data_IF_182133539160
#
_entry.id   IF_182133539160
#
_cell.length_a   1.000
_cell.length_b   1.000
_cell.length_c   1.000
_cell.angle_alpha   90.00
_cell.angle_beta   90.00
_cell.angle_gamma   90.00
#
_symmetry.space_group_name_H-M   'P 1'
#
loop_
_entity.id
_entity.type
_entity.pdbx_description
1 polymer ?
#
# COMPACT_ATOMS: atom_id res chain seq x y z
N UNK A 1 2.61 -1.18 5.96
CA UNK A 1 1.65 -0.12 4.89
C UNK A 1 2.74 -0.36 3.93
N UNK A 2 1.74 -0.64 2.28
CA UNK A 2 2.44 -0.34 1.00
C UNK A 2 1.84 0.45 0.51
N UNK A 3 2.93 1.05 -0.50
CA UNK A 3 2.88 2.14 -1.43
C UNK A 3 2.91 1.67 -2.75
N UNK A 4 1.69 1.71 -4.06
CA UNK A 4 1.79 1.03 -5.22
C UNK A 4 2.35 1.99 -5.91
N UNK A 5 3.31 1.40 -6.98
CA UNK A 5 3.94 2.38 -8.12
C UNK A 5 3.57 1.71 -9.47
N UNK A 6 2.74 1.15 -9.18
CA UNK A 6 1.74 0.90 -10.64
C UNK A 6 1.39 1.96 -11.53
N UNK A 7 1.48 1.11 -13.24
CA UNK A 7 1.29 2.34 -13.87
C UNK A 7 -0.29 2.70 -14.10
N UNK A 8 -1.24 1.08 -14.39
CA UNK A 8 -2.73 1.09 -14.31
C UNK A 8 -3.26 1.57 -13.35
N UNK A 9 -4.64 2.68 -14.21
CA UNK A 9 -5.27 3.33 -13.47
C UNK A 9 -6.23 2.64 -12.46
N UNK A 10 -6.20 2.22 -12.32
CA UNK A 10 -6.75 0.96 -11.30
C UNK A 10 -5.93 0.70 -9.92
N UNK A 11 -4.85 0.59 -10.15
CA UNK A 11 -3.75 0.31 -9.03
C UNK A 11 -2.84 1.50 -8.61
N UNK A 12 -2.29 2.70 -9.46
CA UNK A 12 -1.62 3.90 -9.44
C UNK A 12 -1.89 4.75 -8.24
N UNK A 13 -0.80 4.83 -7.50
CA UNK A 13 -0.61 5.55 -6.30
C UNK A 13 -1.45 4.59 -4.81
N UNK A 14 -2.06 3.55 -5.32
CA UNK A 14 -2.72 2.96 -4.38
C UNK A 14 -1.80 2.98 -2.91
N UNK A 15 -2.73 3.34 -1.80
CA UNK A 15 -1.84 2.58 -0.30
C UNK A 15 -2.58 2.09 0.42
N UNK A 16 -2.01 0.95 0.82
CA UNK A 16 -2.70 -0.28 1.85
C UNK A 16 -1.67 -0.12 2.78
N UNK A 17 -3.13 -0.31 3.83
CA UNK A 17 -2.28 -0.37 5.28
C UNK A 17 -3.36 -0.99 5.85
N UNK A 18 -2.53 -2.31 6.29
CA UNK A 18 -2.82 -3.96 7.10
C UNK A 18 -2.91 -3.18 8.95
N UNK A 19 -4.05 -3.27 9.52
CA UNK A 19 -3.47 -3.29 11.02
C UNK A 19 -3.49 -4.70 11.94
N UNK A 20 -3.67 -4.65 12.92
CA UNK A 20 -3.72 -6.07 13.53
C UNK A 20 -4.72 -6.42 14.01
N UNK A 21 -5.36 -5.27 13.97
CA UNK A 21 -7.03 -5.45 14.25
C UNK A 21 -8.05 -4.85 13.81
N UNK A 22 -9.23 -5.41 13.08
CA UNK A 22 -10.12 -4.78 12.04
C UNK A 22 -10.91 -3.46 13.11
N UNK A 23 -10.98 -3.34 14.26
CA UNK A 23 -11.57 -2.26 14.76
C UNK A 23 -10.31 -0.86 14.49
N UNK A 24 -9.15 -1.24 14.83
CA UNK A 24 -8.30 -0.38 13.79
C UNK A 24 -8.91 -0.07 12.66
N UNK A 25 -8.76 -0.53 11.77
CA UNK A 25 -8.84 -0.14 10.19
C UNK A 25 -10.21 0.29 10.51
N UNK A 26 -11.22 0.22 10.82
CA UNK A 26 -12.30 1.08 10.67
C UNK A 26 -12.25 2.15 11.52
N UNK A 27 -11.40 2.39 12.44
CA UNK A 27 -11.35 3.80 13.13
C UNK A 27 -10.38 4.64 12.23
N UNK A 28 -9.29 3.99 11.43
CA UNK A 28 -8.67 4.69 10.17
C UNK A 28 -9.72 5.24 9.36
N UNK A 29 -10.60 4.79 8.96
CA UNK A 29 -11.33 5.02 7.84
C UNK A 29 -12.20 6.15 8.42
N UNK A 30 -12.83 5.77 9.40
CA UNK A 30 -13.81 7.13 10.04
C UNK A 30 -12.65 8.69 9.79
N UNK A 31 -11.06 8.27 10.37
CA UNK A 31 -10.39 9.30 10.98
C UNK A 31 -9.94 9.84 9.88
N UNK A 32 -9.75 9.15 8.86
CA UNK A 32 -9.67 9.69 7.40
C UNK A 32 -10.74 10.10 6.48
N UNK A 33 -11.46 9.79 6.50
CA UNK A 33 -13.19 10.79 5.90
C UNK A 33 -13.07 12.36 6.22
N UNK A 34 -13.05 12.82 5.23
CA UNK A 34 -12.71 13.95 4.60
C UNK A 34 -11.73 15.09 5.14
N UNK A 35 -10.47 14.37 5.46
CA UNK A 35 -9.19 14.83 5.56
C UNK A 35 -8.65 15.07 4.02
N UNK A 36 -7.88 15.61 3.96
CA UNK A 36 -7.07 16.43 2.76
C UNK A 36 -5.60 15.74 3.29
N UNK A 37 -4.89 15.71 1.85
CA UNK A 37 -3.29 15.44 1.64
C UNK A 37 -3.02 16.39 0.35
N UNK A 38 -2.18 17.35 0.59
CA UNK A 38 -1.32 17.47 -0.69
C UNK A 38 -2.43 17.93 -1.83
N UNK A 39 -3.36 19.05 -1.24
CA UNK A 39 -4.62 19.56 -1.95
C UNK A 39 -5.53 18.97 -1.93
N UNK A 40 -5.44 17.33 -2.09
CA UNK A 40 -6.75 16.92 -2.76
C UNK A 40 -7.42 15.94 -1.48
N UNK A 41 -8.65 15.97 -1.50
CA UNK A 41 -9.37 14.60 -0.34
C UNK A 41 -8.55 13.04 -0.18
N UNK A 42 -8.52 12.96 0.73
CA UNK A 42 -8.34 11.32 1.14
C UNK A 42 -9.41 10.50 0.52
N UNK A 43 -9.38 9.52 -0.27
CA UNK A 43 -10.33 8.78 -0.47
C UNK A 43 -9.61 7.50 0.42
N UNK A 44 -10.57 6.69 0.86
CA UNK A 44 -10.36 5.72 1.90
C UNK A 44 -11.59 4.51 2.54
N UNK A 45 -11.37 3.30 1.90
CA UNK A 45 -12.51 2.12 2.09
C UNK A 45 -11.65 1.03 2.71
N UNK A 46 -12.26 0.01 3.16
CA UNK A 46 -11.97 -1.02 3.89
C UNK A 46 -11.13 -2.11 2.91
N UNK A 47 -10.47 -2.47 2.59
CA UNK A 47 -9.70 -3.54 1.64
C UNK A 47 -9.89 -5.47 1.85
N UNK A 48 -10.71 -5.96 0.80
CA UNK A 48 -10.85 -7.61 0.88
C UNK A 48 -9.44 -8.03 0.99
N UNK A 49 -8.00 -7.22 1.06
CA UNK A 49 -6.56 -8.17 0.60
C UNK A 49 -6.60 -8.31 2.31
N UNK A 50 -6.46 -9.49 2.23
CA UNK A 50 -5.76 -10.17 3.80
C UNK A 50 -4.26 -10.59 3.55
N UNK A 51 -3.95 -10.87 2.61
CA UNK A 51 -2.39 -11.56 2.74
C UNK A 51 -1.72 -10.63 1.38
N UNK A 52 -1.05 -9.56 1.37
CA UNK A 52 -0.15 -9.09 0.89
C UNK A 52 0.74 -9.68 -0.24
N UNK A 53 1.02 -10.75 0.47
CA UNK A 53 2.22 -11.87 -0.08
C UNK A 53 1.39 -12.63 -1.52
N UNK A 54 0.60 -12.88 -1.61
CA UNK A 54 -0.48 -13.02 -2.56
C UNK A 54 -1.11 -12.51 -3.81
N UNK A 55 -1.08 -11.01 -3.12
CA UNK A 55 -1.65 -9.71 -3.67
C UNK A 55 -0.62 -9.02 -4.70
N UNK A 56 1.54 -9.16 -4.16
CA UNK A 56 1.94 -8.40 -5.05
C UNK A 56 2.67 -9.48 -6.30
N UNK A 57 3.28 -8.17 -7.03
CA UNK A 57 3.67 -8.68 -8.42
C UNK A 57 5.06 -9.30 -8.54
N UNK A 58 5.47 -10.82 -7.91
CA UNK A 58 6.61 -11.37 -8.16
C UNK A 58 7.53 -10.70 -9.17
N UNK A 59 7.43 -10.56 -10.31
CA UNK A 59 7.96 -10.20 -11.31
C UNK A 59 8.62 -9.07 -11.45
N UNK A 60 8.08 -7.99 -10.69
CA UNK A 60 8.63 -6.56 -10.19
C UNK A 60 9.21 -6.34 -8.78
N UNK A 61 9.37 -7.48 -8.45
CA UNK A 61 10.04 -7.51 -7.21
C UNK A 61 11.91 -8.08 -7.81
N UNK A 62 11.64 -8.80 -9.00
CA UNK A 62 13.21 -9.35 -9.50
C UNK A 62 13.49 -8.54 -10.42
N UNK A 63 12.48 -7.94 -11.29
CA UNK A 63 13.22 -7.23 -12.51
C UNK A 63 11.58 -6.32 -12.74
N UNK A 64 11.87 -5.67 -13.87
CA UNK A 64 10.56 -5.21 -15.06
C UNK A 64 9.82 -6.32 -15.05
N UNK A 65 8.46 -5.92 -14.48
CA UNK A 65 7.47 -6.11 -14.86
C UNK A 65 6.97 -6.12 -16.96
N UNK A 66 6.85 -7.32 -17.42
CA UNK A 66 6.31 -7.12 -18.42
C UNK A 66 4.94 -6.69 -19.11
N UNK A 67 4.35 -7.06 -18.26
CA UNK A 67 2.81 -6.40 -18.38
C UNK A 67 2.68 -4.89 -17.93
N UNK A 68 3.49 -3.82 -17.33
CA UNK A 68 3.49 -2.72 -17.29
C UNK A 68 1.50 -2.32 -16.53
N UNK A 69 1.54 -1.16 -17.55
CA UNK A 69 -0.23 -0.71 -17.31
C UNK A 69 -1.10 -1.74 -16.89
N UNK A 70 -0.79 -3.34 -17.70
CA UNK A 70 -2.20 -4.20 -17.44
C UNK A 70 -1.95 -4.82 -16.51
N UNK A 71 -0.44 -4.63 -15.44
CA UNK A 71 -0.49 -6.00 -14.34
C UNK A 71 -1.63 -5.65 -13.13
N UNK A 72 -2.50 -6.09 -12.81
CA UNK A 72 -3.37 -6.76 -11.64
C UNK A 72 -2.68 -7.12 -10.93
N UNK A 73 -1.05 -7.65 -10.41
CA UNK A 73 -0.38 -7.35 -8.73
C UNK A 73 0.26 -6.22 -8.86
N UNK A 74 0.48 -6.15 -7.23
CA UNK A 74 1.05 -4.77 -6.78
C UNK A 74 2.02 -4.41 -6.61
N UNK A 75 2.33 -3.83 -7.46
CA UNK A 75 4.21 -3.44 -7.51
C UNK A 75 4.64 -2.55 -6.82
N UNK A 76 4.97 -2.60 -6.02
CA UNK A 76 5.31 -1.92 -4.50
C UNK A 76 6.87 -1.42 -4.23
N UNK A 77 6.34 0.47 -4.79
CA UNK A 77 7.58 1.08 -4.43
C UNK A 77 8.14 0.70 -3.21
N UNK A 78 9.51 0.75 -3.82
CA UNK A 78 10.67 0.32 -2.57
C UNK A 78 11.22 1.38 -1.87
N UNK A 79 11.03 1.47 -0.24
CA UNK A 79 11.30 2.09 0.07
C UNK A 79 13.16 2.16 0.58
N UNK A 80 14.06 3.29 1.16
CA UNK A 80 15.27 2.81 1.78
C UNK A 80 15.32 2.31 2.53
N UNK A 81 16.41 1.69 2.41
CA UNK A 81 16.80 0.92 4.10
C UNK A 81 16.50 1.55 5.52
N UNK A 82 17.48 2.56 5.39
CA UNK A 82 17.53 3.65 6.60
C UNK A 82 15.64 4.13 6.85
N UNK A 83 15.07 4.56 6.04
CA UNK A 83 13.53 4.59 6.04
C UNK A 83 12.75 3.47 6.81
N UNK A 84 13.39 2.39 5.98
CA UNK A 84 12.69 1.07 6.93
C UNK A 84 13.20 0.99 8.23
N UNK A 85 14.20 1.11 8.26
CA UNK A 85 14.31 1.03 9.85
C UNK A 85 14.11 1.83 10.80
N UNK A 86 13.84 2.73 10.21
CA UNK A 86 13.25 4.01 11.07
C UNK A 86 11.68 3.49 11.67
N UNK A 87 10.61 3.20 10.59
CA UNK A 87 9.73 3.15 10.46
C UNK A 87 9.67 1.81 11.05
N UNK A 88 10.43 0.64 10.55
CA UNK A 88 9.85 -1.01 11.20
C UNK A 88 10.83 -1.58 12.13
N UNK A 89 11.70 -1.05 12.39
CA UNK A 89 13.19 -1.50 12.76
C UNK A 89 12.85 -1.70 14.62
N UNK A 90 12.02 -1.16 14.96
CA UNK A 90 11.77 -0.76 16.58
C UNK A 90 10.40 -2.03 16.68
N UNK A 91 9.65 -2.54 16.26
CA UNK A 91 8.47 -3.08 15.59
C UNK A 91 8.63 -4.59 16.57
N UNK A 92 9.35 -4.58 16.45
CA UNK A 92 9.59 -6.02 17.64
C UNK A 92 10.35 -6.39 18.63
N UNK A 93 10.46 -5.21 19.06
CA UNK A 93 11.11 -5.09 20.47
C UNK A 93 10.34 -5.24 21.70
#
# INVERSE_FOLDING_TARGET
>A
MNVCENIGEHMIGNVYVKFVREEDAEKAVKDLENRWFNGQPIYVELSPVTDFRESRCRQHEITTCCKGGFCNFMHLKAISPALGEKLFGRRFA
#
